data_IF_531315971163
#
_entry.id   IF_531315971163
#
_cell.length_a   1.000
_cell.length_b   1.000
_cell.length_c   1.000
_cell.angle_alpha   90.00
_cell.angle_beta   90.00
_cell.angle_gamma   90.00
#
_symmetry.space_group_name_H-M   'P 1'
#
loop_
_entity.id
_entity.type
_entity.pdbx_description
1 polymer ?
#
# COMPACT_ATOMS: atom_id res chain seq x y z
N UNK A 1 4.83 -4.83 -22.01
CA UNK A 1 5.26 -3.12 -20.51
C UNK A 1 4.21 -3.47 -19.23
N UNK A 2 5.13 -3.29 -18.43
CA UNK A 2 4.48 -4.18 -16.55
C UNK A 2 3.98 -2.26 -16.86
N UNK A 3 2.90 -1.41 -15.98
CA UNK A 3 2.38 -0.50 -15.53
C UNK A 3 3.84 0.61 -14.51
N UNK A 4 4.91 -0.54 -14.23
CA UNK A 4 6.06 0.64 -13.10
C UNK A 4 6.66 0.96 -14.46
N UNK A 5 6.73 1.06 -15.57
CA UNK A 5 7.04 2.36 -16.48
C UNK A 5 6.87 3.82 -16.43
N UNK A 6 5.40 4.02 -15.96
CA UNK A 6 5.05 5.21 -15.91
C UNK A 6 5.04 5.96 -14.56
N UNK A 7 5.50 5.49 -13.40
CA UNK A 7 6.04 6.40 -12.32
C UNK A 7 7.08 6.18 -11.63
N UNK A 8 8.25 6.78 -11.45
CA UNK A 8 9.46 6.79 -10.63
C UNK A 8 9.41 6.02 -9.54
N UNK A 9 9.55 5.32 -8.65
CA UNK A 9 9.81 5.14 -7.38
C UNK A 9 10.02 6.21 -6.86
N UNK A 10 9.53 6.82 -5.65
CA UNK A 10 10.02 8.00 -4.41
C UNK A 10 11.28 7.00 -3.53
N UNK A 11 12.70 7.51 -4.12
CA UNK A 11 13.61 6.43 -2.67
C UNK A 11 13.46 7.60 -2.01
N UNK A 12 13.37 7.33 -0.36
CA UNK A 12 13.86 8.10 0.69
C UNK A 12 14.53 7.67 1.75
N UNK A 13 15.20 8.26 2.47
CA UNK A 13 16.30 8.10 3.05
C UNK A 13 15.80 8.13 4.26
N UNK A 14 16.13 6.90 5.10
CA UNK A 14 16.36 6.79 6.76
C UNK A 14 17.73 6.62 7.33
N UNK A 15 17.77 7.80 8.69
CA UNK A 15 19.06 7.54 8.86
C UNK A 15 19.06 6.84 10.04
N UNK A 16 19.60 6.16 10.83
CA UNK A 16 19.71 5.65 12.16
C UNK A 16 20.56 6.17 12.87
N UNK A 17 20.48 7.03 13.91
CA UNK A 17 21.60 7.21 15.03
C UNK A 17 21.90 6.47 16.15
N UNK A 18 22.82 6.05 16.27
CA UNK A 18 23.15 4.76 17.65
C UNK A 18 23.37 5.85 18.98
N UNK A 19 23.55 7.01 19.05
CA UNK A 19 23.26 8.35 20.18
C UNK A 19 24.90 7.98 20.52
N UNK A 20 25.78 7.42 19.72
CA UNK A 20 27.48 7.06 20.30
C UNK A 20 28.25 7.84 19.10
N UNK A 21 27.56 8.54 17.82
CA UNK A 21 28.43 8.60 16.80
C UNK A 21 28.14 7.96 15.51
N UNK A 22 27.58 6.65 15.69
CA UNK A 22 27.50 5.95 14.40
C UNK A 22 25.62 6.33 13.59
N UNK A 23 26.11 6.55 13.00
CA UNK A 23 25.46 6.54 11.74
C UNK A 23 25.27 5.82 10.52
N UNK A 24 24.09 4.96 10.08
CA UNK A 24 23.87 4.60 8.75
C UNK A 24 22.28 4.79 8.17
N UNK A 25 22.94 4.58 6.96
CA UNK A 25 21.75 5.39 5.94
C UNK A 25 21.41 4.36 5.09
N UNK A 26 19.65 4.69 5.42
CA UNK A 26 19.33 3.35 4.51
C UNK A 26 18.48 3.60 2.92
N UNK A 27 18.38 3.49 1.59
CA UNK A 27 17.52 4.25 0.81
C UNK A 27 16.31 2.80 0.59
N UNK A 28 15.36 3.43 0.79
CA UNK A 28 13.99 2.66 0.58
C UNK A 28 13.18 3.06 -0.45
N UNK A 29 12.08 2.63 -0.77
CA UNK A 29 10.99 2.76 -1.73
C UNK A 29 9.55 3.44 -0.32
N UNK A 30 9.70 4.77 -0.69
CA UNK A 30 8.23 5.44 -0.42
C UNK A 30 6.91 4.47 -0.05
N UNK A 31 6.92 4.28 1.36
CA UNK A 31 5.41 3.63 1.60
C UNK A 31 6.10 1.77 2.12
N UNK A 32 7.28 1.61 2.09
CA UNK A 32 7.98 0.29 2.33
C UNK A 32 7.91 0.18 3.39
N UNK A 33 7.64 -1.25 4.70
CA UNK A 33 8.04 -0.92 5.48
C UNK A 33 9.22 -1.68 5.81
N UNK A 34 9.66 -1.13 7.38
CA UNK A 34 11.16 -1.32 7.87
C UNK A 34 10.75 -1.99 9.04
N UNK A 35 11.88 -2.58 9.43
CA UNK A 35 11.71 -3.83 11.08
C UNK A 35 12.96 -2.69 11.46
N UNK A 36 12.21 -1.84 12.90
CA UNK A 36 13.56 -1.18 13.33
C UNK A 36 14.43 -1.67 14.36
N UNK A 37 15.31 -1.34 13.73
CA UNK A 37 16.79 -1.85 14.31
C UNK A 37 17.08 -2.38 16.13
N UNK A 38 17.58 -3.80 16.43
CA UNK A 38 17.82 -4.20 17.54
C UNK A 38 18.74 -3.39 18.28
N UNK A 39 18.76 -2.74 19.41
CA UNK A 39 19.38 -2.06 20.32
C UNK A 39 20.72 -1.67 20.02
N UNK A 40 21.42 -0.95 20.19
CA UNK A 40 23.02 -0.97 20.17
C UNK A 40 23.34 -1.17 21.61
N UNK A 41 24.16 -1.08 21.71
CA UNK A 41 25.54 -1.32 22.53
C UNK A 41 25.60 -0.15 23.26
N UNK A 42 25.99 0.76 24.22
CA UNK A 42 26.29 1.81 25.45
C UNK A 42 26.88 1.23 26.70
N UNK A 43 27.96 1.03 27.58
CA UNK A 43 28.45 1.17 28.68
C UNK A 43 27.59 2.06 29.50
N UNK A 44 26.80 1.63 30.58
CA UNK A 44 26.64 2.71 31.30
C UNK A 44 25.08 2.96 31.11
N UNK A 45 24.86 3.00 30.10
CA UNK A 45 23.44 2.85 30.17
C UNK A 45 22.36 2.68 29.91
N UNK A 46 21.33 2.72 29.83
CA UNK A 46 20.24 1.48 29.56
C UNK A 46 19.18 2.30 28.42
N UNK A 47 18.95 1.30 26.93
CA UNK A 47 18.51 1.58 26.41
C UNK A 47 16.66 1.74 26.23
N UNK A 48 16.54 3.10 25.92
CA UNK A 48 14.56 3.43 26.11
C UNK A 48 14.26 3.14 24.94
N UNK A 49 14.70 2.60 23.69
CA UNK A 49 14.36 2.91 22.38
C UNK A 49 14.35 3.67 21.65
N UNK A 50 13.93 3.82 20.07
CA UNK A 50 14.48 4.49 18.94
C UNK A 50 13.20 5.99 18.87
N UNK A 51 13.70 6.92 18.82
CA UNK A 51 13.05 8.21 18.78
C UNK A 51 13.02 8.84 17.07
N UNK A 52 12.04 8.61 16.54
CA UNK A 52 12.08 9.90 15.34
C UNK A 52 11.70 11.32 15.53
N UNK A 53 11.47 12.14 16.80
CA UNK A 53 11.10 13.08 17.31
C UNK A 53 9.92 13.06 18.26
N UNK A 54 8.88 12.75 16.93
CA UNK A 54 7.30 12.39 18.12
C UNK A 54 7.49 10.92 18.59
N UNK A 55 7.51 10.01 18.14
CA UNK A 55 7.45 8.38 18.38
C UNK A 55 8.51 8.03 19.02
N UNK A 56 8.18 6.96 19.54
CA UNK A 56 9.36 5.91 20.24
C UNK A 56 8.83 4.66 19.90
N UNK A 57 9.92 3.92 18.98
CA UNK A 57 9.82 2.38 18.97
C UNK A 57 10.52 1.43 19.77
N UNK A 58 10.21 0.36 19.49
CA UNK A 58 10.92 -0.70 20.42
C UNK A 58 11.63 -1.59 19.19
N UNK A 59 12.71 -2.22 19.44
CA UNK A 59 13.29 -3.27 18.31
C UNK A 59 12.21 -4.23 17.69
N UNK A 60 12.16 -4.69 16.65
CA UNK A 60 11.58 -5.13 15.60
C UNK A 60 10.17 -4.74 15.93
N UNK A 61 10.06 -3.58 15.80
CA UNK A 61 8.66 -2.69 15.41
C UNK A 61 8.51 -2.77 14.18
N UNK A 62 7.39 -2.48 13.40
CA UNK A 62 7.47 -2.30 11.72
C UNK A 62 6.97 -0.79 11.81
N UNK A 63 7.46 -0.33 11.08
CA UNK A 63 7.06 1.38 10.66
C UNK A 63 6.75 1.05 8.65
N UNK A 64 5.51 1.65 8.63
CA UNK A 64 5.40 2.03 6.96
C UNK A 64 6.23 3.44 7.02
N UNK A 65 6.83 3.48 6.03
CA UNK A 65 7.59 4.74 5.76
C UNK A 65 7.21 5.81 4.46
N UNK A 66 7.09 6.74 5.08
CA UNK A 66 6.31 7.87 4.00
C UNK A 66 7.00 9.54 3.72
N UNK A 67 7.96 9.35 4.72
CA UNK A 67 8.85 10.10 4.26
C UNK A 67 10.02 10.26 4.85
N UNK A 68 11.36 10.83 4.38
CA UNK A 68 12.47 10.39 5.37
C UNK A 68 12.68 10.79 6.86
N UNK A 69 13.03 9.77 7.46
CA UNK A 69 13.14 10.42 9.15
C UNK A 69 14.39 9.70 9.55
N UNK A 70 14.46 10.23 10.78
CA UNK A 70 15.52 9.97 11.61
C UNK A 70 15.56 9.27 12.78
N UNK A 71 15.97 8.18 12.95
CA UNK A 71 15.39 7.31 14.10
C UNK A 71 16.41 7.32 14.82
N UNK A 72 16.63 7.44 16.09
CA UNK A 72 17.50 7.84 17.26
C UNK A 72 17.72 7.34 18.36
N UNK A 73 18.65 6.53 18.82
CA UNK A 73 18.43 5.67 20.12
C UNK A 73 18.31 6.62 21.25
N UNK A 74 17.47 6.28 22.13
CA UNK A 74 17.36 7.00 23.30
C UNK A 74 18.03 6.15 24.69
N UNK A 75 18.74 6.89 25.61
CA UNK A 75 19.37 6.68 26.66
C UNK A 75 19.51 6.89 27.94
N UNK A 76 19.29 6.06 29.01
CA UNK A 76 19.27 6.62 30.35
C UNK A 76 20.51 6.14 31.06
N UNK A 77 20.81 7.23 31.64
CA UNK A 77 22.19 6.27 32.47
C UNK A 77 21.90 5.72 33.86
N UNK A 78 22.60 4.35 33.76
CA UNK A 78 22.78 3.24 34.77
C UNK A 78 23.10 3.83 36.31
N UNK A 79 22.51 4.36 37.20
CA UNK A 79 23.10 5.13 38.56
C UNK A 79 23.27 4.23 39.83
N UNK A 80 24.54 3.53 39.32
CA UNK A 80 25.02 2.64 40.58
C UNK A 80 25.00 3.42 41.92
N UNK A 81 24.12 3.02 43.00
CA UNK A 81 23.41 3.35 44.13
C UNK A 81 24.12 1.93 45.18
N UNK A 82 25.83 1.66 44.98
CA UNK A 82 26.51 1.49 45.81
C UNK A 82 26.26 0.04 46.20
N UNK A 83 25.04 -0.59 45.45
CA UNK A 83 24.86 -2.32 45.34
C UNK A 83 25.86 -2.82 44.12
N UNK A 84 25.88 -4.18 44.65
CA UNK A 84 26.96 -4.96 43.29
C UNK A 84 25.76 -5.41 42.28
N UNK A 85 26.03 -4.60 40.84
CA UNK A 85 25.31 -5.14 39.92
C UNK A 85 26.13 -6.35 38.56
N UNK A 86 25.26 -7.01 38.77
CA UNK A 86 25.78 -8.22 37.76
C UNK A 86 25.88 -8.25 36.02
N UNK A 87 26.63 -8.39 35.23
CA UNK A 87 25.92 -8.96 33.94
C UNK A 87 25.57 -9.66 33.22
N UNK A 88 24.82 -9.08 32.42
CA UNK A 88 23.79 -10.00 31.49
C UNK A 88 23.87 -10.58 30.15
N UNK A 89 24.78 -11.62 29.99
CA UNK A 89 24.97 -12.29 28.72
C UNK A 89 23.96 -12.37 27.57
N UNK A 90 23.61 -12.02 26.57
CA UNK A 90 22.76 -12.66 25.67
C UNK A 90 23.33 -13.85 24.37
N UNK A 91 22.69 -14.62 24.39
CA UNK A 91 23.24 -15.57 22.95
C UNK A 91 21.90 -16.34 22.16
N UNK A 92 21.90 -15.62 21.29
CA UNK A 92 20.45 -15.87 20.77
C UNK A 92 20.63 -16.52 19.06
N UNK A 93 19.82 -17.50 18.95
CA UNK A 93 19.70 -18.34 18.05
C UNK A 93 19.41 -17.64 16.67
N UNK A 94 19.33 -17.77 15.42
CA UNK A 94 18.66 -17.37 14.26
C UNK A 94 17.00 -17.59 14.25
N UNK A 95 16.03 -16.59 13.93
CA UNK A 95 14.81 -16.34 13.60
C UNK A 95 14.02 -15.90 15.24
N UNK A 96 14.74 -14.87 15.62
CA UNK A 96 14.12 -14.39 16.82
C UNK A 96 14.90 -13.48 17.69
N UNK A 97 14.54 -12.61 18.37
CA UNK A 97 15.34 -11.96 19.16
C UNK A 97 14.83 -11.51 20.92
N UNK A 98 15.90 -11.62 21.47
CA UNK A 98 15.54 -11.10 22.88
C UNK A 98 16.16 -9.85 23.21
N UNK A 99 15.22 -9.09 24.20
CA UNK A 99 15.38 -7.79 25.04
C UNK A 99 15.37 -7.57 26.30
N UNK A 100 17.11 -7.96 27.09
CA UNK A 100 16.65 -7.60 28.59
C UNK A 100 17.76 -6.51 28.53
N UNK A 101 17.69 -5.80 29.85
CA UNK A 101 18.81 -5.14 31.14
C UNK A 101 20.30 -5.96 30.42
N UNK A 102 21.35 -5.27 30.26
CA UNK A 102 22.74 -5.76 30.40
C UNK A 102 23.12 -6.12 31.70
N UNK A 103 22.29 -5.01 32.36
CA UNK A 103 22.86 -5.32 34.43
C UNK A 103 21.92 -5.04 34.83
N UNK A 104 22.21 -5.99 36.42
CA UNK A 104 21.02 -6.15 37.32
C UNK A 104 21.50 -6.24 38.74
N UNK A 105 20.98 -5.82 39.35
CA UNK A 105 21.30 -5.85 40.83
C UNK A 105 20.96 -7.49 41.59
N UNK A 106 21.79 -7.98 42.70
CA UNK A 106 21.18 -9.70 42.94
C UNK A 106 19.66 -9.18 43.74
N UNK A 107 19.42 -9.76 43.45
CA UNK A 107 17.70 -9.90 44.08
C UNK A 107 16.51 -9.33 43.26
N UNK A 108 17.22 -8.59 41.92
CA UNK A 108 15.90 -7.83 41.56
C UNK A 108 15.05 -8.81 40.46
N UNK A 109 14.26 -8.67 40.05
CA UNK A 109 13.53 -9.36 39.15
C UNK A 109 13.90 -8.81 38.11
N UNK A 110 14.81 -9.42 36.91
CA UNK A 110 14.89 -9.04 35.44
C UNK A 110 13.62 -9.29 34.61
N UNK A 111 12.97 -9.13 33.61
CA UNK A 111 12.22 -9.68 32.46
C UNK A 111 13.22 -9.35 31.12
N UNK A 112 13.15 -10.71 30.72
CA UNK A 112 13.45 -10.83 29.19
C UNK A 112 12.13 -11.07 28.22
N UNK A 113 11.96 -10.14 27.28
CA UNK A 113 10.82 -9.86 26.04
C UNK A 113 11.60 -10.86 25.23
N UNK A 114 10.55 -11.95 24.74
CA UNK A 114 11.42 -12.80 23.97
C UNK A 114 10.26 -12.69 22.14
N UNK A 115 10.97 -12.32 21.19
CA UNK A 115 10.60 -11.89 19.73
C UNK A 115 11.03 -12.93 18.99
N UNK A 116 9.75 -13.88 18.72
CA UNK A 116 10.16 -14.81 17.30
C UNK A 116 10.08 -14.12 16.32
N UNK A 117 10.64 -14.76 15.42
CA UNK A 117 10.25 -14.18 13.83
C UNK A 117 9.06 -14.95 13.09
N UNK A 118 8.67 -14.16 12.16
CA UNK A 118 7.45 -15.03 11.63
C UNK A 118 7.44 -16.25 11.16
N UNK A 119 6.45 -17.09 11.19
CA UNK A 119 6.74 -18.38 11.29
C UNK A 119 7.52 -19.09 12.67
N UNK A 120 8.00 -18.96 13.39
CA UNK A 120 8.75 -19.35 14.65
C UNK A 120 8.22 -19.01 15.77
N UNK A 121 8.31 -19.86 16.77
CA UNK A 121 8.41 -20.14 18.15
C UNK A 121 9.85 -19.87 18.74
N UNK A 122 9.65 -19.69 20.19
CA UNK A 122 10.43 -20.55 21.27
C UNK A 122 10.42 -21.48 21.20
N UNK A 123 12.10 -22.23 20.86
CA UNK A 123 12.01 -23.26 21.66
C UNK A 123 12.91 -23.83 22.71
N UNK A 124 13.42 -22.62 23.03
CA UNK A 124 14.75 -23.17 24.20
C UNK A 124 14.65 -21.43 24.74
N UNK A 125 14.68 -21.43 26.03
CA UNK A 125 14.92 -20.21 27.06
C UNK A 125 15.57 -20.57 27.81
N UNK A 126 17.30 -20.38 28.17
CA UNK A 126 17.78 -20.90 29.39
C UNK A 126 18.44 -19.69 29.92
N UNK A 127 18.62 -19.47 31.30
CA UNK A 127 19.63 -18.91 31.76
C UNK A 127 20.08 -19.56 32.59
N UNK A 128 21.38 -19.22 33.01
CA UNK A 128 22.60 -19.66 33.55
C UNK A 128 23.37 -18.60 34.32
N UNK A 129 23.77 -18.91 35.64
CA UNK A 129 24.66 -18.59 36.07
C UNK A 129 25.85 -19.45 37.22
N UNK A 130 27.38 -19.44 37.06
CA UNK A 130 28.36 -19.91 37.68
C UNK A 130 27.95 -21.84 37.03
N UNK A 131 27.25 -21.79 35.84
CA UNK A 131 27.15 -23.45 35.30
C UNK A 131 26.13 -24.08 35.87
N UNK A 132 25.30 -23.43 36.43
CA UNK A 132 24.00 -24.20 36.87
C UNK A 132 22.82 -22.92 36.42
N UNK A 133 21.76 -23.73 36.20
CA UNK A 133 20.56 -22.87 35.66
C UNK A 133 19.39 -22.16 36.67
N UNK A 134 19.31 -21.09 36.30
CA UNK A 134 18.85 -20.19 37.63
C UNK A 134 17.59 -20.17 36.74
N UNK A 135 16.07 -20.42 37.63
CA UNK A 135 14.48 -20.37 37.56
C UNK A 135 13.90 -19.44 36.56
N UNK A 136 13.19 -19.52 35.51
CA UNK A 136 12.88 -19.07 34.76
C UNK A 136 11.08 -18.83 35.31
N UNK A 137 10.11 -17.99 34.99
CA UNK A 137 9.14 -17.45 35.44
C UNK A 137 8.43 -17.16 33.93
N UNK A 138 7.55 -17.98 33.25
CA UNK A 138 6.80 -17.54 32.14
C UNK A 138 5.70 -17.04 32.64
N UNK A 139 5.78 -15.43 32.30
CA UNK A 139 4.58 -14.42 32.18
C UNK A 139 3.61 -14.58 31.61
N UNK A 140 3.31 -15.30 30.81
CA UNK A 140 2.47 -15.60 29.89
C UNK A 140 1.97 -14.49 28.70
N UNK A 141 3.02 -13.63 28.38
CA UNK A 141 2.39 -12.63 27.96
C UNK A 141 3.57 -12.37 26.76
N UNK A 142 4.27 -13.37 26.38
CA UNK A 142 5.70 -13.01 25.35
C UNK A 142 7.05 -12.85 26.68
N UNK A 143 6.83 -12.73 27.72
CA UNK A 143 7.72 -12.60 28.72
C UNK A 143 8.03 -13.39 29.39
N UNK A 144 9.48 -13.44 29.53
CA UNK A 144 9.97 -14.57 31.25
C UNK A 144 10.96 -13.75 31.91
N UNK A 145 10.72 -13.88 33.39
CA UNK A 145 11.46 -13.44 34.24
C UNK A 145 12.03 -14.19 35.03
N UNK A 146 13.29 -13.67 36.01
CA UNK A 146 14.19 -14.69 36.74
C UNK A 146 14.47 -13.45 38.38
N UNK A 147 14.83 -14.18 38.63
CA UNK A 147 15.04 -13.33 40.03
C UNK A 147 17.46 -13.11 39.97
N UNK A 148 17.80 -11.92 39.95
CA UNK A 148 19.21 -12.07 39.61
C UNK A 148 19.85 -12.60 40.68
N UNK A 149 20.70 -13.36 40.31
CA UNK A 149 21.47 -13.99 41.76
C UNK A 149 23.04 -12.69 41.74
N UNK A 150 23.76 -13.72 42.42
CA UNK A 150 24.59 -13.12 42.79
C UNK A 150 26.27 -13.37 42.10
N UNK A 151 25.90 -13.34 40.73
CA UNK A 151 26.83 -13.26 39.80
C UNK A 151 26.33 -13.14 38.04
N UNK A 152 27.11 -12.77 37.44
CA UNK A 152 26.71 -12.74 36.24
C UNK A 152 26.38 -14.16 35.65
N UNK A 153 25.23 -13.49 34.13
CA UNK A 153 24.00 -14.95 34.17
C UNK A 153 24.35 -14.45 32.58
N UNK A 154 24.13 -15.72 32.23
CA UNK A 154 24.47 -15.86 30.54
C UNK A 154 22.85 -16.54 30.01
N UNK A 155 21.79 -15.72 29.66
CA UNK A 155 20.58 -16.17 28.64
C UNK A 155 20.88 -16.49 27.47
N UNK A 156 20.37 -17.89 27.05
CA UNK A 156 20.61 -18.72 25.89
C UNK A 156 18.60 -18.63 25.77
N UNK A 157 18.71 -18.25 23.96
CA UNK A 157 17.33 -18.74 23.62
C UNK A 157 17.58 -18.92 22.21
N UNK A 158 17.04 -20.11 21.87
CA UNK A 158 16.36 -20.84 20.32
C UNK A 158 15.18 -20.81 20.00
N UNK A 159 15.27 -20.95 18.34
CA UNK A 159 13.76 -20.78 18.23
C UNK A 159 13.57 -21.71 16.69
N UNK A 160 12.57 -22.67 16.71
CA UNK A 160 12.20 -23.51 16.31
C UNK A 160 10.82 -22.99 15.06
N UNK A 161 10.95 -23.72 13.66
CA UNK A 161 9.58 -23.32 12.80
C UNK A 161 8.14 -23.70 13.59
N UNK A 162 6.90 -22.98 13.82
CA UNK A 162 5.98 -23.24 13.79
C UNK A 162 5.19 -23.88 13.17
N UNK A 163 4.47 -25.41 13.32
CA UNK A 163 4.41 -26.39 13.18
C UNK A 163 2.68 -26.10 12.63
N UNK A 164 2.25 -25.18 13.02
CA UNK A 164 1.09 -24.91 12.84
C UNK A 164 1.22 -23.34 12.23
N UNK A 165 2.16 -22.83 11.74
CA UNK A 165 2.05 -21.50 10.94
C UNK A 165 1.62 -21.92 9.34
N UNK A 166 0.88 -21.39 9.07
CA UNK A 166 0.16 -20.94 7.52
C UNK A 166 0.38 -19.58 7.15
N UNK A 167 1.59 -19.50 5.94
CA UNK A 167 1.62 -18.43 5.27
C UNK A 167 0.33 -17.43 5.14
N UNK A 168 0.14 -16.35 6.02
CA UNK A 168 -1.11 -15.71 5.76
C UNK A 168 -1.57 -15.42 4.07
N UNK A 169 -2.57 -15.66 3.53
CA UNK A 169 -3.01 -15.27 2.48
C UNK A 169 -2.89 -13.88 2.01
N UNK A 170 -2.37 -13.50 0.90
CA UNK A 170 -2.50 -11.97 0.42
C UNK A 170 -3.55 -12.02 0.48
N UNK A 171 -4.09 -10.25 1.72
CA UNK A 171 -4.52 -9.88 1.29
C UNK A 171 -5.38 -9.37 -0.27
N UNK A 172 -6.50 -9.95 -0.36
CA UNK A 172 -7.32 -9.24 -1.40
C UNK A 172 -7.79 -7.63 -1.29
N UNK A 173 -8.08 -7.29 0.09
CA UNK A 173 -8.45 -5.38 0.08
C UNK A 173 -7.92 -4.44 -0.23
N UNK A 174 -8.13 -4.08 -1.17
CA UNK A 174 -7.31 -2.81 -1.77
C UNK A 174 -6.97 -1.86 -0.92
N UNK A 175 -7.72 -1.44 0.60
CA UNK A 175 -6.97 -0.81 1.40
C UNK A 175 -5.76 -1.25 2.31
N UNK A 176 -5.23 -2.68 1.82
CA UNK A 176 -4.01 -2.98 2.51
C UNK A 176 -3.40 -3.35 1.33
N UNK A 177 -3.78 -3.52 0.20
CA UNK A 177 -2.66 -3.27 -1.01
C UNK A 177 -2.37 -1.48 -1.26
N UNK A 178 -3.01 -0.98 -1.30
CA UNK A 178 -2.64 0.35 -1.74
C UNK A 178 -2.75 1.60 -0.29
N UNK A 179 -1.95 2.60 -0.37
CA UNK A 179 -1.61 2.79 0.78
C UNK A 179 -2.44 4.35 0.81
N UNK A 180 -3.10 4.40 -0.31
CA UNK A 180 -3.71 5.76 -0.92
C UNK A 180 -5.47 5.30 -1.14
N UNK A 181 -5.77 4.45 -1.11
CA UNK A 181 -6.71 3.74 -0.73
C UNK A 181 -7.76 3.35 0.68
N UNK A 182 -8.00 4.52 1.42
CA UNK A 182 -8.43 4.49 2.62
C UNK A 182 -9.57 3.64 2.71
N UNK A 183 -9.80 3.03 3.83
CA UNK A 183 -10.89 1.84 3.78
C UNK A 183 -12.62 2.10 4.03
N UNK A 184 -12.71 3.78 4.19
CA UNK A 184 -13.64 4.23 4.42
C UNK A 184 -13.74 4.94 3.51
N UNK A 185 -13.05 4.92 2.06
CA UNK A 185 -13.20 5.80 1.11
C UNK A 185 -14.40 5.66 0.08
N UNK A 186 -15.04 6.69 -0.38
CA UNK A 186 -16.48 6.55 -0.88
C UNK A 186 -16.48 5.71 -2.16
N UNK A 187 -15.01 5.40 -2.56
CA UNK A 187 -14.82 4.54 -4.03
C UNK A 187 -13.82 3.32 -3.81
N UNK A 188 -13.55 3.08 -2.05
CA UNK A 188 -12.96 1.78 -2.15
C UNK A 188 -13.88 0.44 -2.66
N UNK A 189 -15.06 0.03 -2.53
CA UNK A 189 -15.55 -0.85 -3.39
C UNK A 189 -15.12 -1.06 -4.67
N UNK A 190 -15.27 0.43 -5.41
CA UNK A 190 -15.22 0.13 -6.53
C UNK A 190 -13.81 0.01 -7.68
N UNK A 191 -12.70 0.54 -6.26
CA UNK A 191 -11.20 0.15 -6.92
C UNK A 191 -11.35 -1.02 -6.94
N UNK A 192 -12.04 -2.20 -5.45
CA UNK A 192 -11.99 -3.68 -4.89
C UNK A 192 -12.52 -4.08 -6.82
N UNK A 193 -13.49 -3.89 -6.95
CA UNK A 193 -14.06 -4.19 -8.21
C UNK A 193 -13.28 -4.27 -9.23
N UNK A 194 -12.61 -3.45 -9.27
CA UNK A 194 -11.73 -3.04 -10.82
C UNK A 194 -10.34 -3.72 -10.73
N UNK A 195 -10.03 -4.06 -9.35
CA UNK A 195 -8.81 -4.59 -9.54
C UNK A 195 -9.17 -5.91 -9.47
N UNK A 196 -10.01 -6.50 -8.75
CA UNK A 196 -10.36 -8.31 -8.57
C UNK A 196 -10.46 -8.61 -10.29
N UNK A 197 -11.54 -7.37 -11.15
CA UNK A 197 -11.93 -7.76 -12.46
C UNK A 197 -10.59 -7.75 -13.09
N UNK A 198 -9.40 -7.04 -12.63
CA UNK A 198 -8.59 -6.48 -13.69
C UNK A 198 -8.84 -5.46 -14.77
N UNK A 199 -9.15 -5.15 -14.43
CA UNK A 199 -9.45 -3.66 -15.22
C UNK A 199 -9.03 -2.19 -14.81
N UNK A 200 -8.37 -2.33 -13.23
CA UNK A 200 -7.78 -1.17 -13.32
C UNK A 200 -6.50 -1.93 -12.00
N UNK A 201 -5.03 -1.58 -12.60
CA UNK A 201 -4.58 -1.88 -11.23
C UNK A 201 -3.85 -0.88 -10.84
N UNK A 202 -2.54 -1.04 -9.62
CA UNK A 202 -1.87 0.17 -9.06
C UNK A 202 -0.76 1.32 -10.08
N UNK A 203 -0.61 2.12 -9.98
CA UNK A 203 0.36 2.89 -10.40
C UNK A 203 1.97 2.46 -10.09
N UNK A 204 1.77 1.85 -8.73
CA UNK A 204 3.13 1.25 -8.23
C UNK A 204 2.33 0.04 -7.48
N UNK A 205 3.26 -0.73 -6.98
CA UNK A 205 2.90 -1.96 -5.94
C UNK A 205 2.03 -1.52 -5.18
N UNK A 206 1.80 -0.67 -4.86
CA UNK A 206 0.95 -0.23 -3.04
C UNK A 206 0.47 1.21 -3.59
N UNK A 207 0.52 1.83 -4.98
CA UNK A 207 -0.06 2.97 -4.82
C UNK A 207 -1.53 3.12 -5.76
N UNK A 208 -2.04 3.55 -5.75
CA UNK A 208 -3.18 3.41 -6.67
C UNK A 208 -4.10 4.88 -7.46
N UNK A 209 -2.97 5.58 -6.34
CA UNK A 209 -3.68 6.89 -7.15
C UNK A 209 -5.11 7.49 -7.56
N UNK A 210 -6.01 7.42 -6.71
CA UNK A 210 -7.13 7.78 -6.86
C UNK A 210 -7.72 8.96 -7.51
N UNK A 211 -6.93 10.03 -6.99
CA UNK A 211 -7.45 11.35 -7.76
C UNK A 211 -6.09 11.91 -8.97
N UNK A 212 -5.62 10.61 -9.71
CA UNK A 212 -5.12 10.83 -10.55
C UNK A 212 -5.86 11.19 -11.91
N UNK A 213 -5.82 11.78 -13.08
CA UNK A 213 -6.93 11.44 -14.15
C UNK A 213 -6.29 10.44 -15.02
N UNK A 214 -7.58 10.11 -15.83
CA UNK A 214 -7.56 8.67 -16.83
C UNK A 214 -7.31 9.15 -17.81
N UNK A 215 -6.29 8.70 -18.66
CA UNK A 215 -6.35 8.94 -20.32
C UNK A 215 -7.32 8.27 -21.01
N UNK A 216 -7.41 8.75 -22.43
CA UNK A 216 -8.51 8.28 -23.24
C UNK A 216 -8.07 6.85 -23.94
N UNK A 217 -6.62 6.59 -23.74
CA UNK A 217 -5.76 5.64 -24.04
C UNK A 217 -6.04 4.53 -23.43
N UNK A 218 -6.08 4.84 -21.98
CA UNK A 218 -6.46 3.69 -21.33
C UNK A 218 -8.05 3.28 -20.74
N UNK A 219 -8.58 4.42 -20.93
CA UNK A 219 -10.10 3.66 -21.17
C UNK A 219 -10.77 2.18 -22.24
N UNK A 220 -9.97 2.71 -23.59
CA UNK A 220 -9.93 2.10 -24.67
C UNK A 220 -9.24 0.70 -24.20
N UNK A 221 -8.01 0.88 -23.62
CA UNK A 221 -7.19 -0.38 -23.48
C UNK A 221 -7.98 -1.50 -22.23
N UNK A 222 -8.98 -0.55 -21.17
CA UNK A 222 -9.54 -1.28 -20.58
C UNK A 222 -10.38 -2.12 -21.23
N UNK A 223 -10.98 -1.50 -22.31
CA UNK A 223 -12.47 -2.10 -22.56
C UNK A 223 -11.82 -3.51 -23.82
N UNK A 224 -10.43 -3.20 -24.33
CA UNK A 224 -10.08 -4.19 -25.09
C UNK A 224 -9.51 -5.06 -24.59
N UNK A 225 -9.32 -5.05 -23.42
CA UNK A 225 -8.93 -6.07 -22.56
C UNK A 225 -9.87 -7.16 -21.93
N UNK A 226 -11.17 -6.35 -21.55
CA UNK A 226 -12.29 -6.78 -21.18
C UNK A 226 -12.82 -7.76 -22.79
N UNK A 227 -12.92 -7.39 -23.81
CA UNK A 227 -12.93 -8.23 -25.25
C UNK A 227 -11.94 -9.17 -25.51
N UNK A 228 -10.51 -9.37 -24.89
CA UNK A 228 -9.56 -10.10 -25.26
C UNK A 228 -8.68 -10.35 -26.01
N UNK A 229 -9.07 -8.84 -26.52
CA UNK A 229 -8.44 -8.05 -27.82
C UNK A 229 -6.98 -8.39 -28.22
N UNK A 230 -6.54 -9.17 -28.56
CA UNK A 230 -4.36 -9.33 -29.09
C UNK A 230 -4.18 -8.19 -30.44
N UNK A 231 -5.10 -8.11 -31.29
CA UNK A 231 -4.63 -7.85 -32.46
C UNK A 231 -5.88 -6.76 -32.79
N UNK A 232 -5.04 -5.81 -33.85
CA UNK A 232 -6.50 -4.85 -34.43
C UNK A 232 -5.56 -4.29 -35.72
N UNK A 233 -6.20 -3.93 -36.91
CA UNK A 233 -6.05 -3.16 -38.00
C UNK A 233 -5.69 -1.98 -37.96
N UNK A 234 -4.81 -1.18 -38.39
CA UNK A 234 -4.49 0.04 -38.10
C UNK A 234 -5.44 0.90 -38.69
N UNK A 235 -6.26 1.70 -37.55
CA UNK A 235 -7.44 2.85 -38.05
C UNK A 235 -6.80 4.41 -39.00
N UNK A 236 -5.30 4.30 -39.03
CA UNK A 236 -5.42 5.50 -39.62
C UNK A 236 -5.41 6.96 -38.87
N UNK A 237 -5.21 6.54 -37.33
CA UNK A 237 -5.05 8.18 -36.74
C UNK A 237 -3.45 8.80 -36.83
N UNK A 238 -3.50 9.81 -36.48
CA UNK A 238 -1.85 10.36 -37.15
C UNK A 238 -1.01 10.58 -35.93
N UNK A 239 -1.46 10.15 -34.72
CA UNK A 239 -1.11 9.88 -33.37
C UNK A 239 -1.18 8.98 -32.34
N UNK A 240 -1.64 7.60 -33.59
CA UNK A 240 -1.58 5.93 -32.64
C UNK A 240 -0.77 5.63 -33.64
N UNK A 241 0.83 5.33 -32.61
CA UNK A 241 2.07 4.52 -33.27
C UNK A 241 1.98 3.04 -32.54
N UNK A 242 2.83 2.40 -32.76
CA UNK A 242 3.65 0.82 -31.76
C UNK A 242 3.47 1.44 -30.42
N UNK A 243 2.56 2.23 -29.84
CA UNK A 243 2.41 2.74 -28.59
C UNK A 243 1.65 1.40 -27.66
N UNK A 244 1.68 1.02 -26.36
CA UNK A 244 0.90 0.12 -25.85
C UNK A 244 -0.55 0.38 -25.50
N UNK A 245 -1.15 1.26 -26.11
CA UNK A 245 -2.66 1.77 -26.73
C UNK A 245 -2.78 1.53 -28.07
N UNK A 246 -2.27 1.08 -28.64
CA UNK A 246 -2.34 1.50 -30.22
C UNK A 246 -3.36 0.35 -30.66
N UNK A 247 -2.94 -1.02 -29.99
CA UNK A 247 -4.08 -2.85 -30.42
C UNK A 247 -5.60 -2.09 -29.90
N UNK A 248 -5.35 -1.52 -28.57
CA UNK A 248 -6.74 -1.03 -28.20
C UNK A 248 -8.10 0.45 -28.74
N UNK A 249 -6.58 0.85 -29.20
CA UNK A 249 -7.74 2.40 -30.18
C UNK A 249 -7.74 1.52 -31.22
N UNK A 250 -6.89 1.28 -31.82
CA UNK A 250 -7.64 0.45 -33.20
C UNK A 250 -8.55 -0.24 -33.41
N UNK A 251 -8.40 -1.67 -32.56
CA UNK A 251 -9.85 -2.15 -32.10
C UNK A 251 -10.92 -1.01 -31.92
N UNK A 252 -10.94 -0.33 -31.25
CA UNK A 252 -11.85 0.69 -30.46
C UNK A 252 -12.69 1.18 -32.30
N UNK A 253 -11.74 1.71 -32.59
CA UNK A 253 -12.30 2.36 -33.73
C UNK A 253 -12.31 1.34 -34.85
N UNK A 254 -12.51 0.61 -35.03
CA UNK A 254 -12.61 -0.60 -35.78
C UNK A 254 -14.07 -1.01 -35.87
N UNK A 255 -15.08 -1.32 -34.37
CA UNK A 255 -16.21 -1.66 -33.96
C UNK A 255 -16.79 -0.12 -33.14
N UNK A 256 -16.75 1.04 -33.89
CA UNK A 256 -17.38 2.28 -33.39
C UNK A 256 -17.47 2.89 -32.47
N UNK A 257 -16.92 2.09 -30.83
CA UNK A 257 -16.34 2.39 -30.05
C UNK A 257 -16.06 3.49 -30.28
N UNK A 258 -14.97 4.11 -30.52
CA UNK A 258 -14.48 5.55 -30.83
C UNK A 258 -14.53 5.68 -31.88
N UNK A 259 -14.58 6.84 -31.99
CA UNK A 259 -14.28 8.11 -33.20
C UNK A 259 -12.60 8.93 -32.77
N UNK A 260 -12.28 8.99 -33.69
CA UNK A 260 -10.97 10.70 -33.40
C UNK A 260 -11.45 11.58 -33.87
N UNK A 261 -11.02 12.32 -33.95
CA UNK A 261 -11.22 14.11 -34.25
C UNK A 261 -11.11 14.39 -35.46
N UNK A 262 -11.49 15.62 -35.37
CA UNK A 262 -11.59 16.32 -37.27
C UNK A 262 -10.17 15.93 -37.95
N UNK A 263 -8.75 16.07 -36.78
CA UNK A 263 -7.58 16.64 -37.41
C UNK A 263 -7.56 15.33 -37.75
N UNK A 264 -8.02 13.69 -37.74
CA UNK A 264 -7.47 12.37 -37.78
C UNK A 264 -6.58 12.42 -36.22
N UNK A 265 -6.92 12.87 -35.12
CA UNK A 265 -5.86 12.67 -34.12
C UNK A 265 -7.09 11.83 -33.41
N UNK A 266 -6.52 10.47 -32.28
CA UNK A 266 -7.56 9.98 -31.39
C UNK A 266 -7.15 10.44 -30.06
N UNK A 267 -5.69 11.30 -30.16
CA UNK A 267 -5.20 11.63 -28.43
C UNK A 267 -5.47 10.87 -27.30
N UNK A 268 -4.73 9.84 -27.53
CA UNK A 268 -4.64 9.11 -26.44
C UNK A 268 -4.06 9.21 -24.96
N UNK A 269 -3.32 10.29 -24.90
CA UNK A 269 -2.88 10.48 -23.81
C UNK A 269 -3.26 11.97 -23.11
N UNK A 270 -4.50 12.51 -23.79
CA UNK A 270 -5.05 13.08 -23.82
C UNK A 270 -6.28 12.49 -22.09
N UNK A 271 -6.40 13.25 -20.92
CA UNK A 271 -7.32 13.29 -19.72
C UNK A 271 -8.69 12.90 -20.51
N UNK A 272 -9.18 12.34 -20.25
CA UNK A 272 -10.60 11.99 -20.82
C UNK A 272 -11.80 12.32 -20.07
N UNK A 273 -12.44 13.19 -20.72
CA UNK A 273 -13.98 14.25 -20.34
C UNK A 273 -14.74 13.13 -19.61
N UNK A 274 -14.99 13.41 -18.70
CA UNK A 274 -16.62 12.33 -18.45
C UNK A 274 -17.64 12.60 -19.49
N UNK A 275 -17.91 13.88 -20.60
CA UNK A 275 -19.11 13.23 -21.59
C UNK A 275 -18.02 12.51 -22.71
N UNK A 276 -16.81 12.53 -22.07
CA UNK A 276 -16.37 11.41 -23.51
C UNK A 276 -16.07 9.96 -23.07
N UNK A 277 -16.47 10.14 -21.63
CA UNK A 277 -16.53 8.73 -21.29
C UNK A 277 -17.06 8.36 -21.39
N UNK A 278 -18.64 8.91 -21.14
CA UNK A 278 -20.02 8.78 -21.44
C UNK A 278 -20.07 8.03 -22.89
N UNK A 279 -19.45 8.96 -23.86
CA UNK A 279 -19.82 8.44 -25.08
C UNK A 279 -19.28 7.18 -25.38
N UNK A 280 -17.87 6.91 -24.94
CA UNK A 280 -17.21 5.66 -24.57
C UNK A 280 -18.11 4.48 -25.11
N UNK A 281 -18.65 4.55 -23.31
CA UNK A 281 -19.34 3.30 -22.59
C UNK A 281 -20.32 3.35 -23.48
N UNK A 282 -21.34 4.16 -23.70
CA UNK A 282 -22.48 3.87 -24.79
C UNK A 282 -22.59 3.26 -26.31
N UNK A 283 -21.35 3.94 -26.72
CA UNK A 283 -20.70 2.90 -28.23
C UNK A 283 -20.75 1.82 -27.37
N UNK A 284 -19.96 1.79 -26.69
CA UNK A 284 -19.38 0.17 -26.23
C UNK A 284 -20.69 -0.94 -25.83
N UNK A 285 -21.25 -0.11 -25.11
CA UNK A 285 -23.16 -0.99 -24.92
C UNK A 285 -23.84 -1.32 -26.17
N UNK A 286 -23.96 -0.55 -27.10
CA UNK A 286 -24.37 -0.43 -27.98
C UNK A 286 -23.18 -1.83 -29.46
N UNK A 287 -22.36 -1.85 -29.04
CA UNK A 287 -21.54 -2.79 -30.03
C UNK A 287 -21.81 -4.05 -29.34
N UNK A 288 -22.12 -4.52 -27.89
CA UNK A 288 -22.55 -5.24 -27.11
C UNK A 288 -24.03 -5.86 -26.74
N UNK A 289 -24.51 -5.01 -27.75
CA UNK A 289 -25.83 -5.19 -28.14
C UNK A 289 -27.18 -4.82 -27.34
N UNK A 290 -26.86 -3.57 -26.48
CA UNK A 290 -27.39 -3.54 -25.69
C UNK A 290 -28.32 -2.36 -25.59
N UNK A 291 -29.48 -2.26 -24.85
CA UNK A 291 -30.30 -1.12 -24.99
C UNK A 291 -29.65 -0.18 -25.00
N UNK A 292 -29.53 0.73 -25.97
CA UNK A 292 -29.05 2.56 -25.19
C UNK A 292 -30.20 3.92 -25.88
N UNK A 293 -31.38 3.25 -25.47
CA UNK A 293 -32.65 4.27 -25.59
C UNK A 293 -33.11 5.09 -24.20
N UNK A 294 -32.16 4.58 -23.66
CA UNK A 294 -33.00 5.21 -22.01
C UNK A 294 -32.46 6.60 -22.13
N UNK A 295 -32.92 7.63 -21.29
CA UNK A 295 -32.62 9.04 -21.32
C UNK A 295 -33.15 9.56 -20.07
N UNK A 296 -32.37 10.32 -19.24
CA UNK A 296 -32.59 11.40 -18.42
C UNK A 296 -32.49 12.35 -18.92
N UNK A 297 -33.57 13.51 -17.86
CA UNK A 297 -33.24 14.98 -18.56
C UNK A 297 -32.07 15.46 -17.71
N UNK A 298 -31.02 16.41 -17.31
CA UNK A 298 -30.41 16.83 -16.78
C UNK A 298 -30.74 18.04 -16.36
N UNK A 299 -32.03 18.76 -16.03
CA UNK A 299 -32.37 20.14 -15.46
C UNK A 299 -32.24 19.64 -14.24
N UNK A 300 -31.94 18.60 -13.48
CA UNK A 300 -31.33 18.91 -12.22
C UNK A 300 -29.72 19.52 -11.75
N UNK A 301 -29.03 19.27 -12.95
CA UNK A 301 -27.78 19.23 -12.44
C UNK A 301 -27.52 21.04 -13.29
N UNK A 302 -26.77 21.68 -12.34
CA UNK A 302 -27.10 23.31 -12.45
C UNK A 302 -26.00 23.99 -13.95
N UNK A 303 -25.27 22.55 -14.32
CA UNK A 303 -24.23 22.58 -15.03
C UNK A 303 -24.36 22.03 -16.31
N UNK A 304 -25.55 21.51 -16.68
CA UNK A 304 -26.24 21.03 -17.96
C UNK A 304 -25.84 21.64 -18.96
N UNK A 305 -25.72 23.26 -19.11
CA UNK A 305 -26.14 23.76 -20.10
C UNK A 305 -24.21 23.81 -20.96
N UNK A 306 -23.20 23.59 -19.70
CA UNK A 306 -21.97 23.11 -20.21
C UNK A 306 -21.68 21.94 -21.07
N UNK A 307 -22.68 20.73 -21.06
CA UNK A 307 -22.82 19.96 -21.51
C UNK A 307 -22.58 19.64 -23.26
N UNK A 308 -21.33 19.33 -23.51
CA UNK A 308 -21.43 19.80 -25.18
C UNK A 308 -22.47 19.11 -26.16
N UNK A 309 -23.01 19.68 -27.15
CA UNK A 309 -24.06 19.35 -28.05
C UNK A 309 -24.28 17.99 -28.84
N UNK A 310 -22.66 17.51 -29.20
CA UNK A 310 -22.24 16.10 -29.17
C UNK A 310 -22.84 15.07 -28.19
N UNK A 311 -22.56 15.78 -27.11
CA UNK A 311 -22.26 14.69 -26.08
C UNK A 311 -24.02 14.83 -25.23
N UNK A 312 -24.57 15.47 -25.37
CA UNK A 312 -26.35 15.64 -24.95
C UNK A 312 -26.91 14.28 -24.83
N UNK A 313 -27.04 13.38 -25.87
CA UNK A 313 -27.61 12.36 -26.02
C UNK A 313 -26.77 11.00 -24.94
N UNK A 314 -25.55 11.12 -25.28
CA UNK A 314 -24.96 10.16 -24.31
C UNK A 314 -24.40 10.23 -22.74
N UNK A 315 -24.91 11.86 -22.36
CA UNK A 315 -24.79 12.11 -21.28
C UNK A 315 -25.97 11.90 -20.85
N UNK A 316 -27.47 12.22 -21.38
CA UNK A 316 -28.96 11.86 -20.46
C UNK A 316 -28.69 10.04 -20.73
N UNK A 317 -27.95 9.52 -21.60
CA UNK A 317 -28.08 7.93 -21.43
C UNK A 317 -27.31 7.84 -20.14
N UNK A 318 -26.24 8.16 -20.10
CA UNK A 318 -25.64 7.57 -18.72
C UNK A 318 -25.65 7.85 -17.44
N UNK A 319 -26.72 9.05 -17.05
CA UNK A 319 -27.46 9.82 -16.44
C UNK A 319 -28.51 8.45 -16.09
N UNK A 320 -29.63 8.58 -17.01
CA UNK A 320 -30.44 7.34 -17.56
C UNK A 320 -29.94 5.75 -16.51
N UNK A 321 -28.68 5.70 -16.88
CA UNK A 321 -28.60 4.16 -16.64
C UNK A 321 -27.50 4.22 -15.15
N UNK A 322 -27.47 5.13 -14.77
CA UNK A 322 -27.25 5.76 -13.25
C UNK A 322 -25.44 5.28 -13.38
N UNK A 323 -24.54 5.88 -14.54
CA UNK A 323 -22.97 5.75 -14.76
C UNK A 323 -22.98 6.67 -14.05
N UNK A 324 -22.96 8.20 -14.76
CA UNK A 324 -22.99 9.09 -14.20
C UNK A 324 -23.54 9.70 -13.22
N UNK A 325 -23.32 9.81 -11.76
CA UNK A 325 -24.43 10.67 -11.19
C UNK A 325 -23.10 12.16 -10.85
N UNK A 326 -23.83 13.07 -10.23
CA UNK A 326 -23.22 14.49 -10.02
C UNK A 326 -21.85 13.89 -9.37
N UNK A 327 -20.97 15.39 -9.70
CA UNK A 327 -19.85 15.40 -8.72
C UNK A 327 -19.93 15.53 -7.51
N UNK A 328 -20.95 16.75 -7.51
CA UNK A 328 -21.56 17.45 -6.25
C UNK A 328 -23.66 16.64 -6.36
N UNK A 329 -24.18 17.14 -5.69
CA UNK A 329 -25.51 16.97 -5.57
C UNK A 329 -26.21 17.66 -7.20
N UNK A 330 -25.92 18.37 -7.56
CA UNK A 330 -26.05 19.45 -8.40
C UNK A 330 -24.84 19.74 -9.35
N UNK A 331 -23.99 19.24 -9.72
CA UNK A 331 -23.09 19.30 -10.84
C UNK A 331 -22.69 18.11 -11.24
N UNK A 332 -22.85 18.15 -12.57
CA UNK A 332 -22.29 16.73 -13.64
C UNK A 332 -20.90 16.78 -14.04
N UNK A 333 -19.92 18.60 -14.09
CA UNK A 333 -18.68 18.49 -14.91
C UNK A 333 -18.61 17.92 -15.95
N UNK A 334 -19.44 17.59 -17.08
CA UNK A 334 -19.45 17.48 -18.34
C UNK A 334 -17.68 17.31 -18.79
N UNK A 335 -17.14 18.45 -19.13
CA UNK A 335 -15.65 18.62 -19.60
C UNK A 335 -14.51 18.36 -18.52
N UNK A 336 -14.85 18.26 -16.99
CA UNK A 336 -14.14 18.20 -15.90
C UNK A 336 -13.14 16.39 -16.45
N UNK A 337 -11.77 16.64 -16.27
CA UNK A 337 -11.42 15.43 -16.34
C UNK A 337 -11.51 14.26 -15.53
N UNK A 338 -11.99 12.75 -16.02
CA UNK A 338 -12.38 11.64 -14.75
C UNK A 338 -11.12 11.53 -14.08
N UNK A 339 -10.97 11.20 -12.86
CA UNK A 339 -10.07 10.21 -11.91
C UNK A 339 -10.66 9.11 -12.15
N UNK A 340 -9.14 8.47 -11.62
CA UNK A 340 -9.15 7.08 -11.64
C UNK A 340 -10.22 6.32 -10.64
N UNK A 341 -10.59 6.77 -9.38
CA UNK A 341 -11.62 7.03 -8.30
C UNK A 341 -13.35 6.81 -9.16
N UNK A 342 -13.15 7.76 -10.03
CA UNK A 342 -14.36 7.84 -10.76
C UNK A 342 -14.81 6.95 -12.02
N UNK A 343 -13.59 6.74 -12.37
CA UNK A 343 -13.42 5.83 -13.78
C UNK A 343 -13.76 4.26 -12.97
N UNK A 344 -13.24 3.67 -11.88
CA UNK A 344 -13.51 2.80 -11.44
C UNK A 344 -14.93 2.38 -11.07
N UNK A 345 -15.55 3.47 -10.55
CA UNK A 345 -16.84 3.70 -9.47
C UNK A 345 -18.02 3.52 -10.85
N UNK A 346 -17.65 4.07 -12.17
CA UNK A 346 -18.37 4.68 -13.69
C UNK A 346 -18.81 3.01 -14.10
N UNK A 347 -17.14 2.28 -13.75
CA UNK A 347 -16.93 0.83 -14.58
C UNK A 347 -18.09 -0.27 -13.29
N UNK A 348 -17.41 0.04 -12.30
CA UNK A 348 -18.00 -1.18 -11.92
C UNK A 348 -19.90 -1.02 -11.80
N UNK A 349 -20.69 0.08 -12.02
CA UNK A 349 -22.22 0.32 -11.92
C UNK A 349 -21.94 -0.22 -13.10
N UNK A 350 -21.16 0.06 -14.29
CA UNK A 350 -21.68 -0.27 -15.80
C UNK A 350 -21.68 -2.05 -16.14
N UNK A 351 -20.06 -2.61 -15.41
CA UNK A 351 -20.42 -3.80 -15.58
C UNK A 351 -21.33 -5.04 -14.63
N UNK A 352 -21.60 -4.05 -13.43
CA UNK A 352 -22.39 -4.77 -12.80
C UNK A 352 -23.79 -4.92 -12.65
N UNK A 353 -24.19 -4.50 -14.14
CA UNK A 353 -26.13 -4.46 -14.55
C UNK A 353 -26.52 -5.67 -15.15
#
# INVERSE_FOLDING_TARGET
MTDEDIYPSVDIEITVNDGTGNINKITINKGATITVPSAPDRDGYRFLGWSDGTNTYNPGDKITVTAGMTLTAQWEEIIYTGKYSYEVFTSVGNNGTISVDRYATEGDKVTIDVTPDEAYLLDELVVTANGKEVELTDNGDGTYSFTMPSADVKISATFAEDPDWTEPEPSTDVSDIFIDVAPNAWYKDAVQYAYENGLMTGVSANEFAPDATTTRGMIVSMLARLEGVESANDAGFADVNDEWYATAVNWAASVGVVNGYEDNTFRPNDAITREQLAAILMNYAAYKGEDVSARASLDAYSDAENVSTWATDTMQWAVAKGLLTGVTADTLQPQGAATRAQVAAILQRFLSE
#
